data_IF_613897138330
#
_entry.id   IF_613897138330
#
_cell.length_a   1.000
_cell.length_b   1.000
_cell.length_c   1.000
_cell.angle_alpha   90.00
_cell.angle_beta   90.00
_cell.angle_gamma   90.00
#
_symmetry.space_group_name_H-M   'P 1'
#
loop_
_entity.id
_entity.type
_entity.pdbx_description
1 polymer ?
#
# COMPACT_ATOMS: atom_id res chain seq x y z
N UNK A 1 -37.57 54.90 3.10
CA UNK A 1 -36.77 55.26 1.73
C UNK A 1 -35.59 54.94 2.28
N UNK A 2 -34.86 53.65 2.10
CA UNK A 2 -33.65 53.10 2.50
C UNK A 2 -33.25 52.72 1.54
N UNK A 3 -31.88 53.03 0.40
CA UNK A 3 -31.30 51.99 -0.34
C UNK A 3 -30.17 51.41 0.16
N UNK A 4 -30.33 49.53 0.80
CA UNK A 4 -29.09 49.53 1.46
C UNK A 4 -28.33 48.24 0.22
N UNK A 5 -27.34 49.03 -0.19
CA UNK A 5 -26.51 48.28 -1.51
C UNK A 5 -25.78 47.25 -1.03
N UNK A 6 -26.40 46.15 -1.83
CA UNK A 6 -25.34 45.10 -1.97
C UNK A 6 -23.84 45.30 -2.15
N UNK A 7 -23.12 45.25 -2.12
CA UNK A 7 -21.80 45.24 -2.70
C UNK A 7 -20.33 44.73 -1.59
N UNK A 8 -21.05 42.94 -1.44
CA UNK A 8 -20.35 42.44 -0.38
C UNK A 8 -19.97 40.66 -1.58
N UNK A 9 -20.52 40.71 -2.79
CA UNK A 9 -20.38 39.39 -3.15
C UNK A 9 -19.51 39.22 -4.51
N UNK A 10 -18.50 40.24 -4.73
CA UNK A 10 -18.04 40.43 -6.10
C UNK A 10 -16.51 40.92 -6.09
N UNK A 11 -16.15 40.77 -4.95
CA UNK A 11 -14.45 41.46 -4.54
C UNK A 11 -13.80 39.73 -4.51
N UNK A 12 -14.66 38.56 -3.89
CA UNK A 12 -14.01 37.65 -3.46
C UNK A 12 -13.40 36.28 -4.94
N UNK A 13 -13.92 36.32 -6.00
CA UNK A 13 -14.19 36.10 -7.22
C UNK A 13 -13.01 36.66 -7.67
N UNK A 14 -12.34 37.58 -7.23
CA UNK A 14 -11.17 38.18 -8.35
C UNK A 14 -9.67 37.90 -7.36
N UNK A 15 -10.09 37.30 -6.06
CA UNK A 15 -8.86 36.90 -5.89
C UNK A 15 -8.64 35.57 -5.64
N UNK A 16 -9.01 34.77 -5.81
CA UNK A 16 -9.11 33.36 -6.49
C UNK A 16 -8.40 33.11 -7.94
N UNK A 17 -8.30 34.14 -8.71
CA UNK A 17 -8.04 33.89 -10.15
C UNK A 17 -6.67 34.71 -9.88
N UNK A 18 -6.41 35.34 -9.08
CA UNK A 18 -5.07 36.10 -8.78
C UNK A 18 -3.70 34.83 -8.60
N UNK A 19 -4.47 33.68 -7.82
CA UNK A 19 -3.22 32.80 -7.31
C UNK A 19 -3.11 31.61 -8.44
N UNK A 20 -4.11 31.94 -9.28
CA UNK A 20 -3.67 31.04 -10.51
C UNK A 20 -2.44 31.00 -11.57
N UNK A 21 -2.18 32.45 -11.92
CA UNK A 21 -1.34 33.01 -12.41
C UNK A 21 0.05 33.36 -12.28
N UNK A 22 0.35 33.19 -10.55
CA UNK A 22 1.46 33.44 -10.12
C UNK A 22 2.22 31.98 -10.49
N UNK A 23 1.70 30.83 -10.93
CA UNK A 23 2.57 29.70 -11.42
C UNK A 23 2.49 29.19 -12.85
N UNK A 24 2.33 30.02 -13.28
CA UNK A 24 2.70 30.37 -15.37
C UNK A 24 3.35 30.69 -15.93
N UNK A 25 4.60 31.94 -14.74
CA UNK A 25 5.13 32.66 -15.61
C UNK A 25 6.14 31.22 -15.64
N UNK A 26 6.43 30.78 -17.07
CA UNK A 26 7.48 30.05 -17.34
C UNK A 26 9.10 29.99 -17.64
N UNK A 27 9.83 29.50 -16.86
CA UNK A 27 11.06 30.25 -16.56
C UNK A 27 11.68 31.03 -18.06
N UNK A 28 11.87 32.70 -17.64
CA UNK A 28 12.43 33.51 -18.54
C UNK A 28 13.31 32.61 -19.74
N UNK A 29 13.27 32.61 -20.83
CA UNK A 29 14.31 32.17 -21.02
C UNK A 29 15.85 31.99 -20.95
N UNK A 30 15.79 33.70 -20.21
CA UNK A 30 17.62 34.34 -19.56
C UNK A 30 17.83 33.46 -18.45
N UNK A 31 17.05 32.31 -17.62
CA UNK A 31 17.37 31.87 -16.18
C UNK A 31 17.82 31.24 -16.51
N UNK A 32 18.82 30.32 -16.51
CA UNK A 32 19.66 29.34 -16.97
C UNK A 32 20.13 28.98 -15.34
N UNK A 33 19.80 27.44 -14.89
CA UNK A 33 20.20 27.49 -13.58
C UNK A 33 21.74 26.72 -13.99
N UNK A 34 22.34 27.28 -14.27
CA UNK A 34 23.87 26.78 -14.63
C UNK A 34 24.52 27.08 -13.60
N UNK A 35 24.23 27.80 -12.53
CA UNK A 35 25.04 27.29 -11.14
C UNK A 35 26.75 28.04 -11.66
N UNK A 36 26.90 28.58 -12.81
CA UNK A 36 27.98 28.63 -13.62
C UNK A 36 28.84 27.93 -13.96
N UNK A 37 28.41 26.60 -14.69
CA UNK A 37 28.88 25.83 -15.41
C UNK A 37 28.14 25.90 -16.62
N UNK A 38 29.42 25.81 -17.82
CA UNK A 38 29.74 26.15 -18.88
C UNK A 38 30.50 25.50 -19.27
N UNK A 39 30.44 25.03 -21.20
CA UNK A 39 31.87 24.51 -22.11
C UNK A 39 31.74 23.02 -21.18
N UNK A 40 30.91 22.38 -20.03
CA UNK A 40 31.49 21.24 -19.47
C UNK A 40 30.88 20.13 -19.98
N UNK A 41 31.71 18.83 -19.18
CA UNK A 41 31.38 17.29 -19.58
C UNK A 41 30.23 17.30 -18.44
N UNK A 42 29.14 16.77 -18.38
CA UNK A 42 28.11 16.67 -17.46
C UNK A 42 28.27 15.14 -17.01
N UNK A 43 27.72 15.19 -15.95
CA UNK A 43 28.28 13.22 -15.18
C UNK A 43 26.50 13.22 -14.69
N UNK A 44 26.63 12.12 -14.71
CA UNK A 44 24.81 11.75 -13.87
C UNK A 44 24.80 11.59 -13.13
N UNK A 45 23.46 11.96 -12.35
CA UNK A 45 23.35 11.90 -10.89
C UNK A 45 23.29 10.70 -9.68
N UNK A 46 23.84 10.99 -9.14
CA UNK A 46 23.89 9.63 -7.89
C UNK A 46 22.88 9.49 -7.13
N UNK A 47 22.12 8.09 -7.33
CA UNK A 47 21.09 7.51 -6.95
C UNK A 47 21.04 6.62 -5.92
N UNK A 48 20.48 6.06 -4.64
CA UNK A 48 20.92 6.04 -3.51
C UNK A 48 19.60 5.47 -2.92
N UNK A 49 19.43 4.11 -1.98
CA UNK A 49 17.61 3.68 -1.60
C UNK A 49 16.76 4.64 -0.80
N UNK A 50 17.54 6.07 -0.41
CA UNK A 50 17.27 7.36 0.00
C UNK A 50 16.65 8.13 -1.57
N UNK A 51 16.59 7.72 -2.38
CA UNK A 51 16.67 8.67 -3.68
C UNK A 51 15.02 8.08 -3.86
N UNK A 52 14.07 7.04 -2.75
CA UNK A 52 13.20 6.18 -3.56
C UNK A 52 12.04 6.35 -2.29
N UNK A 53 10.95 6.92 -2.56
CA UNK A 53 9.69 7.02 -2.18
C UNK A 53 8.40 6.18 -2.30
N UNK A 54 7.42 5.96 -1.43
CA UNK A 54 6.25 5.11 -1.94
C UNK A 54 4.97 6.38 -1.81
N UNK A 55 4.24 6.10 -2.59
CA UNK A 55 3.24 7.50 -2.62
C UNK A 55 1.72 6.46 -2.43
N UNK A 56 0.93 7.09 -1.91
CA UNK A 56 -0.56 6.50 -1.79
C UNK A 56 -1.45 7.12 -2.71
N UNK A 57 -1.50 6.53 -3.84
CA UNK A 57 -2.87 7.46 -4.70
C UNK A 57 -4.14 7.58 -3.64
N UNK A 58 -4.91 8.15 -4.83
CA UNK A 58 -6.28 8.78 -4.22
C UNK A 58 -7.26 7.21 -4.51
N UNK A 59 -6.92 6.11 -5.09
CA UNK A 59 -7.24 5.41 -5.46
C UNK A 59 -7.08 4.34 -4.60
N UNK A 60 -6.02 4.25 -3.62
CA UNK A 60 -5.53 3.27 -2.95
C UNK A 60 -4.13 2.79 -3.23
N UNK A 61 -4.06 2.58 -4.45
CA UNK A 61 -2.97 1.70 -4.99
C UNK A 61 -1.27 2.97 -4.87
N UNK A 62 -0.72 1.59 -5.11
CA UNK A 62 0.74 2.61 -4.76
C UNK A 62 1.73 3.10 -5.85
N UNK A 63 2.31 3.97 -5.90
CA UNK A 63 3.26 4.78 -7.00
C UNK A 63 5.04 4.84 -6.22
N UNK A 64 5.70 4.85 -7.04
CA UNK A 64 7.22 4.60 -6.33
C UNK A 64 7.43 6.33 -6.64
N UNK A 65 7.74 6.72 -6.42
CA UNK A 65 8.87 8.07 -6.68
C UNK A 65 10.18 7.99 -6.88
N UNK A 66 10.67 8.67 -7.59
CA UNK A 66 12.30 8.77 -7.53
C UNK A 66 12.53 9.98 -7.31
N UNK A 67 13.68 10.22 -6.42
CA UNK A 67 14.45 12.03 -6.91
C UNK A 67 15.65 11.86 -6.78
N UNK A 68 16.55 12.74 -7.39
CA UNK A 68 17.88 12.75 -7.44
C UNK A 68 17.98 14.44 -7.29
N UNK A 69 19.87 14.30 -7.04
CA UNK A 69 20.24 15.64 -7.15
C UNK A 69 20.35 16.54 -8.47
N UNK A 70 19.88 17.55 -8.19
CA UNK A 70 20.14 18.60 -9.88
C UNK A 70 21.37 18.72 -10.01
N UNK A 71 21.63 18.63 -11.68
CA UNK A 71 23.44 18.27 -11.91
C UNK A 71 22.97 19.95 -12.70
N UNK A 72 24.04 20.81 -12.18
CA UNK A 72 23.94 22.08 -12.15
C UNK A 72 24.10 21.85 -13.63
N UNK A 73 24.00 22.79 -14.83
CA UNK A 73 23.98 22.85 -16.25
C UNK A 73 23.33 22.05 -16.68
N UNK A 74 22.51 21.02 -16.58
CA UNK A 74 21.86 19.99 -17.42
C UNK A 74 20.94 20.53 -18.25
N UNK A 75 20.47 19.37 -19.61
CA UNK A 75 19.31 19.88 -20.16
C UNK A 75 18.04 19.40 -19.90
N UNK A 76 18.30 18.89 -18.58
CA UNK A 76 17.29 17.56 -18.19
C UNK A 76 17.93 16.21 -18.29
N UNK A 77 17.20 15.10 -18.16
CA UNK A 77 17.66 13.85 -17.92
C UNK A 77 17.10 12.81 -18.49
N UNK A 78 17.74 12.03 -18.93
CA UNK A 78 17.13 10.74 -20.15
C UNK A 78 16.85 9.26 -18.85
N UNK A 79 15.57 8.94 -18.92
CA UNK A 79 15.40 8.03 -18.13
C UNK A 79 14.96 6.43 -18.35
N UNK A 80 15.07 5.85 -18.08
CA UNK A 80 14.54 4.23 -18.26
C UNK A 80 14.35 3.50 -17.28
N UNK A 81 12.97 3.02 -16.91
CA UNK A 81 12.85 1.82 -15.79
C UNK A 81 12.37 0.85 -16.37
N UNK A 82 12.87 -0.42 -15.96
CA UNK A 82 12.39 -1.45 -16.24
C UNK A 82 11.67 -2.41 -15.33
N UNK A 83 10.87 -2.93 -15.23
CA UNK A 83 10.65 -4.18 -14.30
C UNK A 83 11.35 -5.47 -14.85
N UNK A 84 12.12 -5.91 -13.41
CA UNK A 84 13.20 -7.12 -14.08
C UNK A 84 12.69 -7.94 -13.39
N UNK A 85 11.94 -8.55 -11.99
CA UNK A 85 11.34 -9.25 -11.62
C UNK A 85 9.97 -8.96 -10.60
N UNK A 86 8.71 -9.75 -10.87
CA UNK A 86 7.85 -9.68 -10.58
C UNK A 86 7.79 -10.87 -9.76
N UNK A 87 7.33 -10.77 -8.53
CA UNK A 87 6.78 -12.08 -7.55
C UNK A 87 5.44 -12.44 -7.85
N UNK A 88 4.17 -11.79 -8.73
CA UNK A 88 3.47 -12.34 -9.36
C UNK A 88 3.19 -12.95 -10.81
N UNK A 89 4.40 -12.59 -11.69
CA UNK A 89 4.86 -13.07 -12.63
C UNK A 89 6.44 -13.56 -12.74
N UNK A 90 6.52 -14.79 -13.02
CA UNK A 90 7.80 -15.65 -13.19
C UNK A 90 8.27 -15.41 -14.37
N UNK A 91 6.95 -14.85 -15.79
CA UNK A 91 7.29 -14.58 -16.93
C UNK A 91 8.70 -13.40 -16.47
N UNK A 92 8.36 -12.40 -16.12
CA UNK A 92 9.11 -11.30 -16.07
C UNK A 92 10.71 -11.51 -15.24
N UNK A 93 11.16 -11.00 -16.35
CA UNK A 93 12.94 -11.63 -15.53
C UNK A 93 13.87 -10.60 -16.41
N UNK A 94 15.14 -10.81 -15.79
CA UNK A 94 16.38 -9.55 -16.40
C UNK A 94 16.76 -9.77 -18.10
N UNK A 95 16.48 -11.01 -18.16
CA UNK A 95 16.37 -10.92 -19.83
C UNK A 95 15.22 -10.61 -20.30
N UNK A 96 13.97 -10.79 -19.98
CA UNK A 96 12.65 -10.49 -20.53
C UNK A 96 11.70 -9.53 -19.27
N UNK A 97 12.21 -8.05 -19.41
CA UNK A 97 11.84 -7.02 -18.69
C UNK A 97 11.08 -6.36 -19.06
N UNK A 98 9.75 -6.47 -18.16
CA UNK A 98 8.69 -5.28 -18.39
C UNK A 98 9.16 -3.92 -18.37
N UNK A 99 8.84 -3.23 -19.88
CA UNK A 99 9.06 -1.62 -19.96
C UNK A 99 8.45 -1.08 -19.07
N UNK A 100 8.75 -0.23 -18.18
CA UNK A 100 7.90 0.65 -17.39
C UNK A 100 8.02 2.33 -17.87
N UNK A 101 8.94 2.67 -18.07
CA UNK A 101 9.65 3.97 -18.42
C UNK A 101 10.78 3.55 -19.37
N UNK A 102 10.51 4.06 -21.00
CA UNK A 102 11.50 4.00 -21.82
C UNK A 102 12.22 5.66 -22.80
N UNK A 103 13.06 5.94 -22.81
CA UNK A 103 13.70 6.88 -23.32
C UNK A 103 12.91 8.44 -22.70
N UNK A 104 12.00 8.43 -21.53
CA UNK A 104 11.93 9.14 -21.24
C UNK A 104 12.66 10.47 -20.63
N UNK A 105 12.49 11.81 -21.58
CA UNK A 105 12.82 13.24 -20.86
C UNK A 105 12.33 13.65 -19.88
N UNK A 106 13.28 13.69 -18.63
CA UNK A 106 12.34 14.19 -17.29
C UNK A 106 13.25 16.23 -17.28
N UNK A 107 12.31 17.11 -17.37
CA UNK A 107 13.11 17.94 -17.00
C UNK A 107 12.68 18.60 -15.40
N UNK A 108 12.95 17.72 -14.90
CA UNK A 108 12.90 17.93 -13.62
C UNK A 108 13.69 16.94 -12.35
N UNK A 109 13.56 17.19 -11.29
CA UNK A 109 14.77 16.35 -10.58
C UNK A 109 13.97 14.97 -9.68
N UNK A 110 12.55 14.72 -10.23
CA UNK A 110 12.02 13.82 -9.89
C UNK A 110 10.93 13.07 -10.69
N UNK A 111 10.51 11.67 -10.70
CA UNK A 111 9.93 10.90 -11.69
C UNK A 111 8.66 9.78 -10.61
N UNK A 112 7.62 9.54 -11.11
CA UNK A 112 6.56 8.82 -10.23
C UNK A 112 6.30 7.81 -11.13
N UNK A 113 6.25 6.09 -10.87
CA UNK A 113 5.88 5.79 -11.56
C UNK A 113 4.50 5.00 -10.80
N UNK A 114 4.04 3.71 -11.40
CA UNK A 114 2.92 2.82 -10.72
C UNK A 114 3.99 1.50 -9.94
N UNK A 115 3.65 1.50 -8.51
CA UNK A 115 4.43 0.09 -8.38
C UNK A 115 4.07 -0.68 -8.13
N UNK A 116 4.52 -2.14 -8.59
CA UNK A 116 4.09 -2.96 -8.51
C UNK A 116 5.03 -3.88 -6.95
N UNK A 117 4.08 -4.50 -6.37
CA UNK A 117 3.94 -5.34 -4.88
C UNK A 117 5.39 -6.14 -5.21
N UNK A 118 5.83 -5.80 -4.39
CA UNK A 118 7.23 -6.73 -4.20
C UNK A 118 8.18 -6.68 -5.12
N UNK A 119 8.26 -6.42 -6.01
CA UNK A 119 9.16 -5.91 -7.38
C UNK A 119 10.28 -5.45 -7.48
N UNK A 120 11.13 -5.83 -8.69
CA UNK A 120 12.62 -5.87 -8.80
C UNK A 120 12.72 -4.66 -9.86
N UNK A 121 13.16 -3.25 -9.90
CA UNK A 121 13.38 -2.80 -11.21
C UNK A 121 14.88 -2.11 -11.54
N UNK A 122 14.82 -2.36 -12.10
CA UNK A 122 16.76 -1.53 -13.24
C UNK A 122 16.27 -0.09 -13.90
N UNK A 123 16.77 0.99 -13.13
CA UNK A 123 16.85 2.75 -13.10
C UNK A 123 18.03 2.52 -13.82
N UNK A 124 17.86 3.21 -15.09
CA UNK A 124 18.93 4.11 -15.49
C UNK A 124 18.81 5.39 -15.81
N UNK A 125 19.50 6.38 -15.42
CA UNK A 125 19.28 8.00 -15.48
C UNK A 125 20.68 8.38 -15.99
N UNK A 126 20.43 9.52 -17.13
CA UNK A 126 21.62 9.79 -17.45
C UNK A 126 20.91 11.28 -17.88
N UNK A 127 22.09 12.59 -17.47
CA UNK A 127 21.99 13.63 -17.33
C UNK A 127 22.53 13.82 -19.12
N UNK A 128 21.29 15.03 -19.71
CA UNK A 128 21.50 15.64 -21.02
C UNK A 128 22.35 16.88 -21.00
N UNK A 129 22.68 16.92 -22.05
CA UNK A 129 23.57 18.10 -22.59
C UNK A 129 22.53 19.20 -22.59
N UNK A 130 23.24 20.50 -22.31
CA UNK A 130 22.33 21.74 -22.81
C UNK A 130 23.07 22.69 -23.35
N UNK A 131 22.32 23.05 -25.10
CA UNK A 131 23.40 23.47 -25.84
C UNK A 131 23.72 25.03 -25.54
N UNK A 132 22.37 25.66 -24.84
CA UNK A 132 22.73 26.98 -24.19
C UNK A 132 24.17 27.61 -23.73
N UNK A 133 24.56 26.32 -22.94
CA UNK A 133 25.67 26.48 -22.19
C UNK A 133 26.44 26.31 -22.45
N UNK A 134 26.68 25.20 -24.05
CA UNK A 134 27.56 24.00 -24.58
C UNK A 134 28.29 23.10 -23.45
N UNK A 135 27.62 23.10 -22.51
CA UNK A 135 27.35 21.75 -21.94
C UNK A 135 27.10 20.28 -22.76
N UNK A 136 28.00 19.38 -22.80
CA UNK A 136 27.63 18.21 -23.16
C UNK A 136 27.04 16.87 -22.43
N UNK A 137 26.47 16.24 -22.67
CA UNK A 137 25.93 15.19 -21.96
C UNK A 137 26.90 14.63 -21.01
N UNK A 138 26.50 13.26 -20.12
CA UNK A 138 26.59 12.36 -19.42
C UNK A 138 27.57 11.22 -20.24
N UNK A 139 28.66 10.99 -20.11
CA UNK A 139 28.83 9.67 -21.02
C UNK A 139 28.53 8.49 -20.60
N UNK A 140 28.39 8.20 -19.25
CA UNK A 140 27.65 7.13 -18.54
C UNK A 140 26.25 7.40 -17.73
N UNK A 141 25.73 6.36 -17.76
CA UNK A 141 24.40 6.83 -17.25
C UNK A 141 24.67 6.39 -16.06
N UNK A 142 23.57 6.90 -14.87
CA UNK A 142 23.69 5.93 -13.28
C UNK A 142 22.48 5.39 -13.29
N UNK A 143 23.59 4.08 -13.06
CA UNK A 143 22.43 2.16 -13.33
C UNK A 143 22.59 1.80 -12.00
N UNK A 144 21.01 1.26 -11.59
CA UNK A 144 20.39 0.93 -9.88
C UNK A 144 19.01 0.02 -10.16
N UNK A 145 19.64 -1.24 -8.85
CA UNK A 145 18.78 -2.17 -8.88
C UNK A 145 17.62 -1.77 -7.75
N UNK A 146 16.44 -1.06 -7.85
CA UNK A 146 15.44 -0.93 -6.60
C UNK A 146 14.77 -1.88 -6.22
N UNK A 147 14.80 -2.84 -5.11
CA UNK A 147 13.63 -3.43 -4.80
C UNK A 147 12.78 -2.78 -3.57
N UNK A 148 11.44 -3.04 -4.58
CA UNK A 148 10.02 -2.43 -3.49
C UNK A 148 9.98 -3.32 -2.33
N UNK A 149 10.81 -4.46 -2.28
CA UNK A 149 9.65 -5.19 -1.08
C UNK A 149 10.84 -4.88 0.39
N UNK A 150 9.93 -4.34 1.12
CA UNK A 150 10.66 -3.80 2.83
C UNK A 150 11.57 -4.62 3.01
N UNK A 151 12.74 -4.15 3.50
CA UNK A 151 13.56 -4.89 4.59
C UNK A 151 12.46 -5.40 6.02
N UNK A 152 12.91 -6.71 6.37
CA UNK A 152 11.88 -7.50 7.20
C UNK A 152 12.95 -7.80 8.60
N UNK A 153 12.48 -7.58 9.71
CA UNK A 153 12.97 -7.87 10.74
C UNK A 153 12.30 -9.86 11.12
N UNK A 154 13.34 -10.25 11.38
CA UNK A 154 13.31 -11.97 11.29
C UNK A 154 12.55 -12.09 12.77
N UNK A 155 11.06 -13.13 12.52
CA UNK A 155 11.29 -13.34 13.98
C UNK A 155 11.85 -14.55 14.81
N UNK A 156 12.56 -15.08 15.67
CA UNK A 156 13.59 -16.02 16.28
C UNK A 156 12.13 -17.09 16.54
N UNK A 157 12.90 -18.20 15.76
CA UNK A 157 11.90 -19.60 15.91
C UNK A 157 11.90 -20.40 17.60
N UNK A 158 11.00 -20.19 18.19
CA UNK A 158 10.41 -20.34 19.41
C UNK A 158 9.89 -19.41 19.91
N UNK A 159 9.79 -18.27 19.76
CA UNK A 159 9.09 -16.67 19.98
C UNK A 159 8.06 -16.56 19.53
N UNK A 160 6.94 -16.23 20.11
CA UNK A 160 5.13 -15.95 20.43
C UNK A 160 5.18 -14.83 19.32
N UNK A 161 4.94 -14.97 18.03
CA UNK A 161 4.88 -14.03 17.41
C UNK A 161 4.24 -12.45 18.10
N UNK A 162 2.79 -12.43 18.63
CA UNK A 162 1.99 -11.39 18.93
C UNK A 162 3.00 -10.92 20.21
N UNK A 163 4.11 -11.60 21.38
CA UNK A 163 4.72 -10.77 22.60
C UNK A 163 5.99 -10.22 21.50
N UNK A 164 6.52 -10.79 20.66
CA UNK A 164 7.84 -10.52 19.34
C UNK A 164 7.58 -9.37 18.98
N UNK A 165 5.96 -9.15 18.48
CA UNK A 165 5.86 -7.66 16.96
C UNK A 165 5.85 -7.37 17.88
N UNK A 166 4.35 -7.22 19.81
CA UNK A 166 4.25 -6.24 20.11
C UNK A 166 5.66 -5.61 21.03
N UNK A 167 6.24 -6.16 21.62
CA UNK A 167 7.61 -5.85 22.01
C UNK A 167 8.49 -4.93 20.91
N UNK A 168 8.47 -5.15 19.59
CA UNK A 168 9.71 -4.58 18.49
C UNK A 168 9.07 -3.70 17.98
N UNK A 169 7.37 -3.65 17.70
CA UNK A 169 6.74 -2.62 17.16
C UNK A 169 7.01 -1.26 17.32
N UNK A 170 7.31 -0.67 16.77
CA UNK A 170 7.66 0.98 16.86
C UNK A 170 6.86 1.91 16.12
N UNK A 171 6.28 3.19 16.37
CA UNK A 171 5.19 4.07 15.84
C UNK A 171 6.40 4.41 14.80
N UNK A 172 5.52 4.27 13.30
CA UNK A 172 6.54 4.70 12.04
C UNK A 172 5.39 5.23 10.93
N UNK A 173 6.45 5.97 10.14
CA UNK A 173 4.96 7.08 8.95
C UNK A 173 5.50 5.67 8.00
N UNK A 174 6.48 4.79 7.83
CA UNK A 174 7.03 4.02 6.62
C UNK A 174 6.47 2.41 7.12
N UNK A 175 6.14 2.02 5.83
CA UNK A 175 6.09 0.70 6.04
C UNK A 175 7.49 -0.40 6.55
N UNK A 176 6.83 -1.30 7.86
CA UNK A 176 7.74 -2.05 8.21
C UNK A 176 6.96 -3.84 8.35
N UNK A 177 8.27 -4.04 8.35
CA UNK A 177 8.35 -6.01 7.73
C UNK A 177 8.82 -6.54 8.89
N UNK A 178 8.18 -7.47 8.83
CA UNK A 178 8.32 -9.00 9.99
C UNK A 178 8.63 -10.48 8.91
N UNK A 179 9.43 -10.94 9.53
CA UNK A 179 9.49 -12.51 8.69
C UNK A 179 9.28 -13.60 9.28
N UNK A 180 8.65 -14.61 9.13
CA UNK A 180 8.95 -16.39 9.52
C UNK A 180 9.85 -16.49 8.73
N UNK A 181 11.01 -17.55 9.25
CA UNK A 181 12.00 -18.36 8.74
C UNK A 181 11.09 -18.98 8.03
N UNK A 182 11.93 -19.69 7.01
CA UNK A 182 11.22 -20.76 5.86
C UNK A 182 11.25 -22.35 6.50
N UNK A 183 9.81 -23.10 6.63
CA UNK A 183 9.79 -23.94 6.88
C UNK A 183 9.43 -24.07 8.74
N UNK A 184 9.61 -23.03 9.07
CA UNK A 184 9.82 -23.31 10.50
C UNK A 184 8.24 -23.32 11.45
N UNK A 185 7.89 -23.50 12.35
CA UNK A 185 6.75 -23.84 12.79
C UNK A 185 6.58 -22.62 14.06
N UNK A 186 5.90 -21.73 14.43
CA UNK A 186 5.46 -20.73 15.33
C UNK A 186 3.88 -20.92 16.19
N UNK A 187 4.19 -20.21 16.67
CA UNK A 187 2.86 -19.67 18.11
C UNK A 187 2.57 -18.40 17.94
N UNK A 188 1.35 -18.19 17.95
CA UNK A 188 0.58 -16.87 17.82
C UNK A 188 -0.71 -17.32 18.85
N UNK A 189 -0.52 -16.33 20.58
CA UNK A 189 -1.26 -16.98 21.44
C UNK A 189 -2.47 -15.96 21.87
N UNK A 190 -1.28 -14.58 21.57
CA UNK A 190 -2.19 -13.11 21.38
C UNK A 190 -2.46 -12.46 20.43
N UNK A 191 -2.79 -11.67 20.66
CA UNK A 191 -3.09 -10.46 19.27
C UNK A 191 -2.26 -9.87 19.21
N UNK A 192 -1.52 -9.73 17.62
CA UNK A 192 -1.17 -8.70 17.11
C UNK A 192 -1.36 -7.56 17.21
N UNK A 193 -1.63 -6.71 17.72
CA UNK A 193 -2.03 -5.08 17.87
C UNK A 193 -1.32 -4.05 16.59
N UNK A 194 -0.81 -3.90 15.50
CA UNK A 194 -0.32 -3.06 14.69
C UNK A 194 -0.80 -1.76 14.55
N UNK A 195 -1.66 -1.22 15.54
CA UNK A 195 -1.82 0.35 15.77
C UNK A 195 -2.35 0.83 14.36
N UNK A 196 -1.83 2.09 14.37
CA UNK A 196 -1.66 2.69 13.03
C UNK A 196 -0.39 2.42 12.29
N UNK A 197 0.37 1.26 12.76
CA UNK A 197 1.63 1.35 11.32
C UNK A 197 0.65 0.29 10.50
N UNK A 198 1.40 0.82 9.23
CA UNK A 198 1.39 -0.40 7.88
C UNK A 198 2.66 -1.16 8.20
N UNK A 199 1.95 -2.84 7.98
CA UNK A 199 3.01 -4.12 8.58
C UNK A 199 2.71 -4.88 7.10
N UNK A 200 3.75 -5.24 7.02
CA UNK A 200 3.99 -6.42 5.66
C UNK A 200 4.44 -7.74 7.04
N UNK A 201 3.72 -8.86 7.36
CA UNK A 201 4.05 -10.19 7.48
C UNK A 201 4.23 -11.36 6.61
N UNK A 202 5.48 -11.87 6.53
CA UNK A 202 5.81 -12.75 5.62
C UNK A 202 6.85 -13.82 5.93
N UNK A 203 7.18 -14.96 5.09
CA UNK A 203 7.84 -15.85 4.95
C UNK A 203 9.05 -15.31 4.79
N UNK A 204 10.25 -15.61 4.57
CA UNK A 204 11.59 -15.54 4.48
C UNK A 204 11.63 -15.92 2.63
N UNK A 205 10.90 -17.47 2.63
CA UNK A 205 10.75 -17.98 1.55
C UNK A 205 9.11 -18.49 1.12
N UNK A 206 8.12 -18.06 -0.32
CA UNK A 206 7.50 -18.24 -0.58
C UNK A 206 6.99 -19.72 -0.85
N UNK A 207 7.98 -20.57 -1.80
CA UNK A 207 8.25 -21.46 -1.53
C UNK A 207 7.72 -23.06 -0.66
N UNK A 208 8.72 -22.25 0.49
CA UNK A 208 8.48 -22.99 2.17
C UNK A 208 8.27 -22.67 3.03
N UNK A 209 6.78 -22.47 3.27
CA UNK A 209 5.55 -21.74 3.89
C UNK A 209 6.19 -21.76 5.52
N UNK A 210 6.31 -21.41 6.71
CA UNK A 210 6.34 -21.53 7.59
C UNK A 210 4.77 -21.56 8.24
N UNK A 211 4.63 -22.76 9.00
CA UNK A 211 3.25 -23.19 9.87
C UNK A 211 3.37 -22.30 10.98
N UNK A 212 1.93 -21.43 10.96
CA UNK A 212 1.44 -20.80 12.71
C UNK A 212 0.55 -21.34 12.82
N UNK A 213 0.54 -22.00 14.56
CA UNK A 213 -0.42 -22.32 15.41
C UNK A 213 -1.13 -21.39 16.16
N UNK A 214 -2.16 -21.42 15.67
CA UNK A 214 -2.90 -19.48 16.25
C UNK A 214 -4.08 -19.94 17.66
N UNK A 215 -3.36 -19.81 18.96
CA UNK A 215 -4.39 -19.81 20.25
C UNK A 215 -5.61 -19.65 20.33
N UNK A 216 -5.96 -19.82 21.34
CA UNK A 216 -7.56 -19.49 21.44
C UNK A 216 -7.66 -17.92 21.27
N UNK A 217 -6.18 -17.21 22.06
CA UNK A 217 -6.80 -15.59 21.55
C UNK A 217 -5.99 -15.05 20.89
N UNK A 218 -5.23 -15.94 19.99
CA UNK A 218 -4.54 -15.78 18.63
C UNK A 218 -5.35 -14.51 17.47
N UNK A 219 -4.57 -13.73 16.95
CA UNK A 219 -4.91 -13.21 15.84
C UNK A 219 -4.12 -11.62 15.79
N UNK A 220 -4.54 -11.23 14.72
CA UNK A 220 -4.44 -9.73 13.95
C UNK A 220 -5.14 -8.71 14.78
N UNK A 221 -4.62 -7.42 15.01
CA UNK A 221 -5.49 -5.69 14.92
C UNK A 221 -4.62 -5.19 14.01
N UNK A 222 -5.36 -4.40 13.43
CA UNK A 222 -4.94 -3.17 12.31
C UNK A 222 -5.60 -1.80 12.96
N UNK A 223 -5.32 -0.81 12.22
CA UNK A 223 -6.20 0.19 12.21
C UNK A 223 -5.24 1.02 11.07
N UNK A 224 -4.66 0.31 10.32
CA UNK A 224 -3.58 0.71 8.81
C UNK A 224 -3.74 -0.53 7.74
N UNK A 225 -3.04 -0.36 7.23
CA UNK A 225 -2.56 -1.31 6.19
C UNK A 225 -1.86 -2.45 6.67
N UNK A 226 -1.96 -3.83 6.25
CA UNK A 226 -1.87 -4.88 6.48
C UNK A 226 -1.58 -5.46 5.36
N UNK A 227 -0.40 -6.45 5.54
CA UNK A 227 -0.19 -7.10 4.52
C UNK A 227 0.48 -8.93 5.10
N UNK A 228 -0.28 -10.07 4.83
CA UNK A 228 0.51 -11.39 5.32
C UNK A 228 0.16 -12.03 4.22
N UNK A 229 1.81 -12.49 4.12
CA UNK A 229 1.96 -13.32 3.07
C UNK A 229 2.60 -14.62 3.44
N UNK A 230 2.36 -15.44 2.02
CA UNK A 230 3.20 -16.81 2.12
C UNK A 230 3.07 -17.64 3.55
N UNK A 231 2.33 -17.49 4.35
CA UNK A 231 2.01 -18.12 5.74
C UNK A 231 0.84 -19.34 5.66
N UNK A 232 1.32 -20.24 6.36
CA UNK A 232 0.30 -21.47 6.75
C UNK A 232 -0.31 -21.42 7.99
N UNK A 233 -1.32 -21.24 8.38
CA UNK A 233 -2.32 -20.81 9.74
C UNK A 233 -2.82 -22.29 10.04
N UNK A 234 -2.71 -22.48 11.13
CA UNK A 234 -3.91 -23.88 11.82
C UNK A 234 -4.60 -22.75 12.75
N UNK A 235 -6.11 -22.61 12.55
CA UNK A 235 -6.57 -22.00 13.52
C UNK A 235 -7.57 -22.75 14.44
N UNK A 236 -7.30 -24.07 14.81
CA UNK A 236 -8.08 -25.26 15.32
C UNK A 236 -8.38 -24.64 16.59
N UNK A 237 -7.68 -23.85 17.37
CA UNK A 237 -7.57 -23.64 19.19
C UNK A 237 -7.97 -22.25 18.90
N UNK A 238 -8.39 -21.43 17.69
CA UNK A 238 -8.96 -20.13 17.98
C UNK A 238 -10.11 -19.73 18.16
N UNK A 239 -10.57 -18.70 19.13
CA UNK A 239 -11.90 -18.59 19.40
C UNK A 239 -12.29 -17.07 19.92
N UNK A 240 -11.08 -16.39 19.02
CA UNK A 240 -11.66 -15.07 18.55
C UNK A 240 -12.55 -14.72 17.80
N UNK A 241 -13.17 -13.79 17.67
CA UNK A 241 -14.18 -13.09 16.68
C UNK A 241 -13.39 -12.82 15.37
N UNK A 242 -12.32 -12.97 14.90
CA UNK A 242 -11.88 -12.78 13.82
C UNK A 242 -10.75 -13.01 13.49
N UNK A 243 -10.12 -13.69 12.33
CA UNK A 243 -8.50 -14.06 12.26
C UNK A 243 -7.82 -12.37 12.22
N UNK A 244 -8.33 -11.51 11.56
CA UNK A 244 -8.26 -10.41 11.24
C UNK A 244 -9.20 -9.54 12.00
N UNK A 245 -8.30 -8.58 13.13
CA UNK A 245 -9.61 -7.21 13.32
C UNK A 245 -9.02 -6.25 13.60
N UNK A 246 -10.44 -5.42 13.22
CA UNK A 246 -10.16 -4.12 12.71
C UNK A 246 -10.42 -3.82 14.60
N UNK A 247 -9.68 -2.40 14.96
CA UNK A 247 -9.63 -1.95 16.11
C UNK A 247 -10.96 -1.64 16.59
N UNK A 248 -11.33 -2.11 17.83
CA UNK A 248 -12.65 -1.86 18.63
C UNK A 248 -12.53 -0.32 19.07
N UNK A 249 -11.61 0.20 19.18
CA UNK A 249 -10.85 1.48 19.50
C UNK A 249 -10.24 2.42 18.77
N UNK A 250 -11.12 3.00 17.64
CA UNK A 250 -10.19 3.51 16.89
C UNK A 250 -9.57 4.60 16.95
N UNK A 251 -8.55 5.22 16.10
CA UNK A 251 -7.72 6.59 16.16
C UNK A 251 -8.41 7.76 16.11
N UNK A 252 -8.76 8.45 16.55
CA UNK A 252 -9.52 10.10 16.09
C UNK A 252 -9.07 10.54 14.56
N UNK A 253 -7.31 9.72 14.65
CA UNK A 253 -6.68 10.66 13.89
C UNK A 253 -6.74 9.86 11.90
N UNK A 254 -7.63 9.03 12.23
CA UNK A 254 -8.03 7.98 10.89
C UNK A 254 -9.84 8.05 10.56
N UNK A 255 -10.18 8.78 11.44
CA UNK A 255 -11.65 9.42 11.28
C UNK A 255 -11.88 10.17 9.92
N UNK A 256 -12.99 9.73 9.60
CA UNK A 256 -13.51 10.64 7.73
C UNK A 256 -13.72 12.06 7.82
N UNK A 257 -14.03 12.68 9.10
CA UNK A 257 -13.75 14.31 9.91
C UNK A 257 -12.28 14.40 9.50
N UNK A 258 -11.52 13.68 10.59
CA UNK A 258 -10.26 14.46 10.45
C UNK A 258 -9.65 14.34 9.71
N UNK A 259 -9.78 13.84 8.59
CA UNK A 259 -8.72 13.61 7.43
C UNK A 259 -9.57 14.71 6.47
N UNK A 260 -10.54 15.17 7.32
CA UNK A 260 -11.43 16.64 5.72
C UNK A 260 -11.99 15.42 4.63
N UNK A 261 -12.35 14.24 4.75
CA UNK A 261 -13.13 13.87 3.62
C UNK A 261 -15.23 14.10 4.01
N UNK A 262 -15.39 13.77 3.17
CA UNK A 262 -16.71 13.76 2.92
C UNK A 262 -17.37 12.49 3.84
N UNK A 263 -18.69 12.44 4.25
CA UNK A 263 -19.25 10.91 4.94
C UNK A 263 -18.79 9.76 4.22
N UNK A 264 -18.76 8.71 4.28
CA UNK A 264 -18.18 7.60 3.72
C UNK A 264 -19.73 7.08 3.12
N UNK A 265 -19.39 6.10 2.10
CA UNK A 265 -20.37 5.80 0.97
C UNK A 265 -21.79 5.45 2.24
N UNK A 266 -21.56 5.19 2.99
CA UNK A 266 -22.60 4.66 4.20
C UNK A 266 -23.41 5.98 4.88
N UNK A 267 -22.80 6.95 4.39
CA UNK A 267 -22.98 8.63 4.92
C UNK A 267 -22.60 8.46 6.21
N UNK A 268 -21.88 7.78 7.03
CA UNK A 268 -21.74 8.26 8.50
C UNK A 268 -20.48 8.93 8.50
N UNK A 269 -20.13 8.92 9.82
CA UNK A 269 -18.91 9.65 10.42
C UNK A 269 -18.01 8.29 10.86
N UNK A 270 -17.04 7.49 10.05
CA UNK A 270 -16.34 6.99 10.54
C UNK A 270 -15.13 6.49 10.49
N UNK A 271 -14.02 5.78 10.42
CA UNK A 271 -12.42 5.66 9.96
C UNK A 271 -12.59 4.84 9.15
N UNK A 272 -11.16 5.74 8.55
CA UNK A 272 -10.88 4.97 6.88
C UNK A 272 -9.13 4.65 6.98
N UNK A 273 -9.15 3.15 6.13
CA UNK A 273 -8.11 2.73 6.02
C UNK A 273 -7.51 2.78 4.68
N UNK A 274 -6.64 3.61 4.28
CA UNK A 274 -6.31 4.22 2.91
C UNK A 274 -4.93 3.03 2.19
N UNK A 275 -4.12 2.27 3.42
CA UNK A 275 -3.61 0.95 2.79
C UNK A 275 -4.01 0.34 2.54
N UNK A 276 -3.67 -0.40 1.17
CA UNK A 276 -3.88 -1.60 1.26
C UNK A 276 -3.95 -2.91 2.58
N UNK A 277 -5.41 -3.60 2.38
CA UNK A 277 -5.50 -4.82 3.57
C UNK A 277 -5.23 -6.01 2.54
N UNK A 278 -4.38 -7.18 3.03
CA UNK A 278 -3.74 -8.04 1.64
C UNK A 278 -3.46 -9.03 2.35
N UNK A 279 -4.46 -10.46 2.16
CA UNK A 279 -3.68 -11.84 2.23
C UNK A 279 -3.53 -12.51 1.16
N UNK A 280 -2.34 -13.12 1.01
CA UNK A 280 -1.82 -13.70 -0.28
C UNK A 280 -1.23 -14.48 -0.03
N UNK A 281 -1.35 -15.59 -1.01
CA UNK A 281 -0.60 -18.03 -0.84
C UNK A 281 -0.44 -17.90 0.52
N UNK A 282 -1.92 -17.92 1.36
CA UNK A 282 -1.99 -17.81 2.63
C UNK A 282 -2.88 -19.21 2.55
N UNK A 283 -2.80 -20.65 3.60
CA UNK A 283 -3.40 -21.57 3.88
C UNK A 283 -3.86 -21.12 5.19
N UNK A 284 -5.14 -21.04 5.57
CA UNK A 284 -6.05 -20.44 6.66
C UNK A 284 -6.77 -21.40 7.05
N UNK A 285 -6.63 -22.64 8.04
CA UNK A 285 -7.13 -24.15 8.26
C UNK A 285 -8.11 -23.68 9.24
N UNK A 286 -8.76 -24.43 9.68
CA UNK A 286 -9.75 -24.91 10.66
C UNK A 286 -10.22 -23.29 11.19
N UNK A 287 -10.61 -22.20 10.56
CA UNK A 287 -11.10 -20.84 11.31
C UNK A 287 -12.35 -21.25 11.93
N UNK A 288 -12.57 -20.71 13.64
CA UNK A 288 -13.49 -20.78 13.90
C UNK A 288 -14.97 -19.56 13.69
N UNK A 289 -14.40 -18.57 13.31
CA UNK A 289 -15.00 -17.31 13.32
C UNK A 289 -14.79 -16.33 12.03
N UNK A 290 -14.84 -15.42 11.86
CA UNK A 290 -14.64 -14.50 10.65
C UNK A 290 -13.39 -14.24 9.93
N UNK A 291 -12.84 -14.28 8.88
CA UNK A 291 -11.36 -13.72 8.50
C UNK A 291 -11.29 -12.46 8.41
N UNK A 292 -12.14 -11.38 8.40
CA UNK A 292 -11.69 -10.06 8.47
C UNK A 292 -12.88 -9.77 9.39
N UNK A 293 -12.78 -9.08 10.74
CA UNK A 293 -14.35 -8.20 11.43
C UNK A 293 -13.76 -7.11 12.17
N UNK A 294 -14.82 -6.57 12.12
CA UNK A 294 -14.73 -4.63 11.56
C UNK A 294 -15.22 -4.31 13.21
N UNK A 295 -15.01 -4.91 14.41
CA UNK A 295 -15.32 -4.88 15.69
C UNK A 295 -16.69 -4.13 16.00
N UNK A 296 -17.20 -4.13 15.49
CA UNK A 296 -18.53 -3.59 15.50
C UNK A 296 -18.43 -1.70 15.45
N UNK A 297 -17.65 -1.47 14.70
CA UNK A 297 -16.97 0.06 14.63
C UNK A 297 -17.20 0.33 12.84
N UNK A 298 -17.50 1.45 12.39
CA UNK A 298 -18.05 2.12 11.51
C UNK A 298 -16.33 2.50 10.52
N UNK A 299 -15.85 1.00 10.04
CA UNK A 299 -15.03 0.86 9.43
C UNK A 299 -14.74 1.17 7.81
N UNK A 300 -14.06 1.75 6.83
CA UNK A 300 -13.76 1.74 5.63
C UNK A 300 -12.78 1.41 5.02
N UNK A 301 -12.62 0.19 4.39
CA UNK A 301 -11.66 -0.29 4.03
C UNK A 301 -11.59 0.12 2.72
N UNK A 302 -10.47 1.02 2.01
CA UNK A 302 -10.33 1.47 0.48
C UNK A 302 -9.78 0.09 -0.20
N UNK A 303 -9.11 -0.74 0.10
CA UNK A 303 -8.90 -1.96 -0.40
C UNK A 303 -8.33 -3.05 0.21
N UNK A 304 -9.64 -4.12 0.01
CA UNK A 304 -9.20 -5.84 0.68
C UNK A 304 -9.17 -6.28 -1.02
N UNK A 305 -7.62 -7.43 -0.28
CA UNK A 305 -7.21 -8.46 -1.33
C UNK A 305 -7.05 -9.66 -0.23
N UNK A 306 -7.26 -10.89 -1.42
CA UNK A 306 -7.16 -12.29 -1.09
C UNK A 306 -6.87 -13.05 -2.08
N UNK A 307 -5.52 -13.14 -2.21
CA UNK A 307 -5.70 -13.66 -3.66
C UNK A 307 -4.81 -15.25 -3.31
N UNK A 308 -4.89 -16.13 -4.27
CA UNK A 308 -3.63 -17.19 -4.13
C UNK A 308 -4.00 -17.93 -3.02
N UNK A 309 -5.36 -17.70 -2.19
CA UNK A 309 -5.40 -18.59 -0.89
C UNK A 309 -6.04 -19.98 -0.91
N UNK A 310 -6.14 -20.54 0.24
CA UNK A 310 -6.74 -21.68 0.81
C UNK A 310 -7.56 -21.19 2.02
N UNK A 311 -8.78 -20.95 2.15
CA UNK A 311 -9.36 -20.91 3.48
C UNK A 311 -10.30 -21.71 3.85
N UNK A 312 -10.25 -22.99 4.79
CA UNK A 312 -10.84 -23.44 5.58
C UNK A 312 -11.72 -22.76 6.88
N UNK A 313 -13.21 -22.57 6.70
CA UNK A 313 -13.83 -22.55 7.69
C UNK A 313 -13.99 -23.21 8.76
N UNK A 314 -14.63 -22.87 9.77
CA UNK A 314 -14.71 -24.48 10.57
C UNK A 314 -16.11 -23.97 11.38
N UNK A 315 -16.65 -23.25 11.24
CA UNK A 315 -17.43 -21.86 11.71
C UNK A 315 -18.96 -22.62 11.84
N UNK A 316 -19.20 -22.93 13.26
CA UNK A 316 -20.39 -23.48 13.68
C UNK A 316 -21.79 -22.14 13.98
N UNK A 317 -21.12 -20.61 14.10
CA UNK A 317 -21.85 -19.54 14.54
C UNK A 317 -22.62 -18.67 12.91
N UNK A 318 -23.04 -17.89 12.98
CA UNK A 318 -23.78 -17.34 12.25
C UNK A 318 -23.23 -15.75 11.88
N UNK A 319 -21.65 -15.64 12.22
CA UNK A 319 -20.82 -14.25 11.62
C UNK A 319 -20.42 -15.13 10.10
N UNK A 320 -20.86 -13.92 9.54
CA UNK A 320 -19.92 -13.85 8.10
C UNK A 320 -18.62 -14.32 8.21
N UNK A 321 -17.69 -14.54 6.91
CA UNK A 321 -16.47 -14.57 6.41
C UNK A 321 -15.70 -13.38 6.78
N UNK A 322 -16.05 -12.15 6.11
CA UNK A 322 -15.91 -10.95 5.71
C UNK A 322 -17.11 -10.35 6.42
N UNK A 323 -17.17 -10.02 7.94
CA UNK A 323 -17.88 -9.41 8.65
C UNK A 323 -17.88 -8.13 9.48
N UNK A 324 -17.91 -6.76 8.45
CA UNK A 324 -18.36 -5.46 8.81
C UNK A 324 -19.31 -5.24 8.97
N UNK A 325 -20.49 -5.98 9.45
CA UNK A 325 -21.79 -6.18 10.10
C UNK A 325 -21.71 -5.08 11.28
N UNK A 326 -23.09 -4.62 11.60
CA UNK A 326 -23.58 -4.16 13.24
C UNK A 326 -22.64 -2.40 13.13
N UNK A 327 -22.24 -2.20 12.43
CA UNK A 327 -21.54 -0.74 12.72
C UNK A 327 -21.43 0.37 11.32
N UNK A 328 -22.25 -0.09 10.34
CA UNK A 328 -21.70 0.55 8.96
C UNK A 328 -21.00 0.55 8.45
N UNK A 329 -19.72 -0.63 8.19
CA UNK A 329 -18.45 -0.53 7.70
C UNK A 329 -19.30 -1.44 6.64
N UNK A 330 -17.77 -0.36 5.53
CA UNK A 330 -17.95 -0.61 4.23
C UNK A 330 -16.66 -0.96 3.46
N UNK A 331 -16.36 -2.05 2.56
CA UNK A 331 -15.11 -1.84 1.43
C UNK A 331 -15.46 -1.56 0.18
N UNK A 332 -14.66 -0.50 -0.05
CA UNK A 332 -14.52 0.10 -1.38
C UNK A 332 -14.12 -0.80 -2.70
N UNK A 333 -12.66 -1.13 -2.58
CA UNK A 333 -12.65 -2.24 -3.88
C UNK A 333 -12.13 -3.12 -3.04
N UNK A 334 -13.06 -4.28 -3.60
CA UNK A 334 -12.34 -5.91 -2.98
C UNK A 334 -12.16 -6.71 -4.21
N UNK A 335 -11.20 -7.38 -3.59
CA UNK A 335 -10.36 -8.42 -4.71
C UNK A 335 -10.63 -10.09 -4.14
N UNK A 336 -10.86 -11.29 -4.84
CA UNK A 336 -10.80 -11.95 -4.24
C UNK A 336 -10.64 -13.17 -5.59
N UNK A 337 -9.14 -13.22 -6.15
CA UNK A 337 -8.88 -13.92 -6.73
C UNK A 337 -7.76 -14.99 -6.78
N UNK A 338 -7.78 -15.89 -7.40
CA UNK A 338 -7.33 -17.63 -7.72
C UNK A 338 -8.00 -18.31 -6.37
N UNK A 339 -8.64 -18.01 -5.53
CA UNK A 339 -8.80 -18.16 -4.11
C UNK A 339 -9.50 -19.58 -3.45
N UNK A 340 -9.43 -20.30 -2.87
CA UNK A 340 -10.53 -21.41 -2.63
C UNK A 340 -10.99 -21.27 -0.84
N UNK A 341 -12.48 -21.21 -0.77
CA UNK A 341 -12.58 -21.07 0.23
C UNK A 341 -13.99 -22.29 0.44
N UNK A 342 -13.93 -22.75 1.48
CA UNK A 342 -14.89 -24.18 1.69
C UNK A 342 -15.12 -24.56 3.35
N UNK A 343 -16.22 -24.92 3.74
CA UNK A 343 -16.62 -25.73 4.74
C UNK A 343 -17.16 -24.05 4.94
N UNK A 344 -17.56 -23.14 4.48
CA UNK A 344 -18.28 -22.13 4.87
C UNK A 344 -18.61 -21.78 6.18
N UNK A 345 -19.83 -22.69 6.44
CA UNK A 345 -20.65 -22.55 6.93
C UNK A 345 -21.51 -24.19 7.58
N UNK A 346 -22.09 -24.01 8.78
CA UNK A 346 -22.76 -24.91 9.61
C UNK A 346 -23.67 -24.52 9.40
N UNK A 347 -24.48 -23.12 9.94
CA UNK A 347 -25.83 -22.42 9.83
C UNK A 347 -25.69 -21.70 8.73
N UNK A 348 -27.24 -22.33 8.04
CA UNK A 348 -27.92 -21.40 7.29
C UNK A 348 -27.83 -20.10 6.73
N UNK A 349 -27.79 -19.64 7.98
CA UNK A 349 -28.17 -17.81 8.71
C UNK A 349 -26.83 -17.19 7.94
N UNK A 350 -25.70 -17.85 7.95
CA UNK A 350 -24.50 -16.90 7.80
C UNK A 350 -24.09 -16.64 6.35
N UNK A 351 -23.44 -15.62 6.11
CA UNK A 351 -23.50 -14.98 4.66
C UNK A 351 -21.70 -15.10 4.59
N UNK A 352 -20.84 -15.15 3.38
CA UNK A 352 -20.16 -15.02 3.05
C UNK A 352 -19.56 -13.63 3.41
N UNK A 353 -20.50 -12.60 3.07
CA UNK A 353 -19.89 -11.37 3.01
C UNK A 353 -21.37 -10.63 4.01
N UNK A 354 -21.01 -9.95 4.86
CA UNK A 354 -21.60 -9.10 6.01
C UNK A 354 -21.18 -7.53 5.84
N UNK A 355 -22.00 -6.60 5.44
CA UNK A 355 -21.16 -5.56 5.01
C UNK A 355 -23.05 -4.54 5.24
N UNK A 356 -23.37 -3.63 5.40
CA UNK A 356 -24.73 -2.91 5.56
C UNK A 356 -24.80 -2.27 4.08
N UNK A 357 -24.03 -1.81 3.14
CA UNK A 357 -24.68 -1.28 2.22
C UNK A 357 -23.54 -2.18 0.76
N UNK A 358 -24.14 -3.04 -0.14
CA UNK A 358 -23.61 -3.34 -1.21
C UNK A 358 -24.22 -2.25 -2.40
N UNK A 359 -23.43 -1.00 -2.54
CA UNK A 359 -24.07 -0.59 -3.28
C UNK A 359 -23.82 -0.19 -4.65
N UNK A 360 -22.93 -1.89 -5.54
CA UNK A 360 -22.79 -2.42 -6.85
C UNK A 360 -23.28 -3.97 -6.93
N UNK A 361 -23.00 -4.28 -7.40
CA UNK A 361 -23.29 -5.84 -7.69
C UNK A 361 -21.83 -6.59 -8.08
N UNK A 362 -21.06 -6.60 -6.61
CA UNK A 362 -19.89 -7.11 -6.71
C UNK A 362 -19.94 -8.18 -7.50
N UNK A 363 -19.15 -8.46 -8.83
CA UNK A 363 -18.91 -9.11 -9.85
C UNK A 363 -17.47 -10.30 -9.25
N UNK A 364 -18.31 -10.94 -9.05
CA UNK A 364 -17.87 -12.28 -8.47
C UNK A 364 -17.71 -13.16 -9.65
N UNK A 365 -16.08 -13.07 -10.22
CA UNK A 365 -15.51 -13.53 -11.13
C UNK A 365 -15.36 -15.33 -10.81
N UNK A 366 -16.20 -16.10 -10.43
CA UNK A 366 -16.06 -17.64 -10.32
C UNK A 366 -15.61 -18.23 -11.64
N UNK A 367 -14.43 -18.28 -11.91
CA UNK A 367 -14.47 -19.53 -12.74
C UNK A 367 -14.37 -20.52 -12.36
N UNK A 368 -15.14 -21.84 -12.50
CA UNK A 368 -14.83 -22.79 -12.03
C UNK A 368 -14.38 -23.82 -12.49
#
# INVERSE_FOLDING_TARGET
MKIKMKIAGKLWGLSAILLFVSCAKGFDDNETFSGGVTNAQLESPVIDDNSFSTLTNSDGTESVKITWPVVMGAGGYLLNVDLIEDPADPTVTTENPVVVMQDSVVDGSSVVFTKTEDATYKIKIKTLGNEKLNNKEAQESTDFKYVALVPATTIPVGEDIAEYINNQLKDSDKEQAFALEAGKSYVLNGIVDFRLNVITLRSTDKDNRPTVKVGASGGFMTQAGLKIKFINFDCSEMTGAGFLTLSGEPSETISIKSLGYDKDEANQDGYIINKPVIIQECNIKNLQNSLLYGNKKPWTLRDFRITDCIVQMNNAGSNGVINLYGATGTIKDMTIKNSTFYNLVKNSSAYFLSLIHISEPTRLDVIS
#
